data_IF_561837844074
#
_entry.id   IF_561837844074
#
_cell.length_a   1.000
_cell.length_b   1.000
_cell.length_c   1.000
_cell.angle_alpha   90.00
_cell.angle_beta   90.00
_cell.angle_gamma   90.00
#
_symmetry.space_group_name_H-M   'P 1'
#
loop_
_entity.id
_entity.type
_entity.pdbx_description
1 polymer ?
#
# COMPACT_ATOMS: atom_id res chain seq x y z
N UNK A 1 -4.27 32.41 -19.01
CA UNK A 1 -3.44 32.57 -17.57
C UNK A 1 -2.45 30.97 -17.86
N UNK A 2 -1.54 31.25 -18.06
CA UNK A 2 -0.75 30.14 -18.06
C UNK A 2 0.03 29.64 -16.06
N UNK A 3 -0.77 28.89 -15.96
CA UNK A 3 0.14 28.11 -14.39
C UNK A 3 1.36 27.29 -15.14
N UNK A 4 1.81 27.42 -14.45
CA UNK A 4 3.37 26.82 -15.07
C UNK A 4 3.70 25.89 -14.12
N UNK A 5 3.70 24.29 -14.80
CA UNK A 5 3.94 23.13 -14.43
C UNK A 5 5.04 22.47 -13.35
N UNK A 6 5.29 22.90 -12.40
CA UNK A 6 6.74 22.55 -10.95
C UNK A 6 6.58 22.32 -9.84
N UNK A 7 5.14 22.50 -9.58
CA UNK A 7 4.82 22.95 -7.88
C UNK A 7 4.29 21.46 -7.28
N UNK A 8 3.73 20.64 -7.98
CA UNK A 8 3.30 18.98 -7.16
C UNK A 8 3.74 17.35 -7.24
N UNK A 9 5.21 17.57 -6.34
CA UNK A 9 5.02 16.41 -5.53
C UNK A 9 5.90 16.51 -4.56
N UNK A 10 5.00 16.71 -3.38
CA UNK A 10 5.87 16.42 -2.35
C UNK A 10 6.75 15.10 -2.20
N UNK A 11 7.90 14.83 -2.50
CA UNK A 11 8.77 14.15 -2.15
C UNK A 11 8.17 13.60 -0.84
N UNK A 12 7.80 12.10 -0.79
CA UNK A 12 7.12 11.24 0.33
C UNK A 12 8.05 11.40 1.50
N UNK A 13 7.84 12.14 2.20
CA UNK A 13 8.77 11.92 3.54
C UNK A 13 8.55 10.68 4.34
N UNK A 14 9.98 9.87 3.85
CA UNK A 14 9.48 8.04 4.81
C UNK A 14 9.29 8.03 6.19
N UNK A 15 10.12 9.35 6.96
CA UNK A 15 10.47 9.24 8.22
C UNK A 15 8.66 9.72 9.18
N UNK A 16 8.19 10.25 7.85
CA UNK A 16 5.92 10.26 8.80
C UNK A 16 5.51 9.08 8.23
N UNK A 17 6.28 8.26 7.49
CA UNK A 17 5.53 7.05 7.37
C UNK A 17 5.65 5.76 7.74
N UNK A 18 7.29 5.79 8.13
CA UNK A 18 7.70 4.51 8.55
C UNK A 18 8.63 5.48 9.68
N UNK A 19 7.48 5.60 11.18
CA UNK A 19 8.10 5.64 12.60
C UNK A 19 9.15 4.64 12.75
N UNK A 20 10.73 4.87 12.98
CA UNK A 20 11.16 3.46 13.59
C UNK A 20 10.66 3.08 14.63
N UNK A 21 10.98 1.74 15.16
CA UNK A 21 10.93 1.29 17.01
C UNK A 21 11.35 2.25 17.33
N UNK A 22 10.99 2.71 18.34
CA UNK A 22 11.41 4.13 19.54
C UNK A 22 13.15 3.02 20.06
N UNK A 23 14.14 3.64 19.66
CA UNK A 23 15.76 3.11 19.87
C UNK A 23 15.79 3.49 21.21
N UNK A 24 15.59 2.68 22.46
CA UNK A 24 15.80 2.98 23.79
C UNK A 24 16.00 1.28 24.31
N UNK A 25 16.99 1.39 25.51
CA UNK A 25 17.26 -0.31 26.17
C UNK A 25 16.14 -0.32 26.37
N UNK A 26 15.21 0.15 27.14
CA UNK A 26 14.13 0.14 27.96
C UNK A 26 13.13 -0.73 27.49
N UNK A 27 12.98 -0.33 25.82
CA UNK A 27 12.36 -0.69 24.75
C UNK A 27 12.37 -1.96 24.10
N UNK A 28 13.49 -2.39 23.93
CA UNK A 28 14.26 -3.81 23.69
C UNK A 28 13.17 -4.73 24.09
N UNK A 29 12.80 -4.79 25.36
CA UNK A 29 11.27 -5.95 26.08
C UNK A 29 10.13 -5.66 24.97
N UNK A 30 9.71 -4.69 24.56
CA UNK A 30 8.85 -4.51 23.61
C UNK A 30 8.84 -3.71 22.11
N UNK A 31 9.68 -4.11 21.62
CA UNK A 31 9.61 -4.46 19.88
C UNK A 31 8.43 -5.66 19.79
N UNK A 32 6.99 -5.17 20.08
CA UNK A 32 5.92 -5.24 18.83
C UNK A 32 5.99 -5.21 18.05
N UNK A 33 5.79 -6.73 17.46
CA UNK A 33 6.28 -7.00 15.79
C UNK A 33 5.27 -5.94 15.06
N UNK A 34 5.90 -5.08 14.44
CA UNK A 34 4.80 -4.00 13.63
C UNK A 34 4.89 -4.36 12.47
N UNK A 35 3.46 -4.73 12.43
CA UNK A 35 2.74 -5.22 11.30
C UNK A 35 2.17 -4.23 10.08
N UNK A 36 2.72 -4.13 9.21
CA UNK A 36 2.55 -3.11 7.82
C UNK A 36 1.46 -4.12 6.86
N UNK A 37 0.54 -3.32 6.37
CA UNK A 37 -0.36 -3.61 5.07
C UNK A 37 -0.13 -2.88 4.17
N UNK A 38 0.06 -3.49 2.72
CA UNK A 38 0.08 -2.29 1.65
C UNK A 38 -0.74 -3.15 0.59
N UNK A 39 -1.39 -1.95 -0.39
CA UNK A 39 -1.90 -2.68 -1.12
C UNK A 39 -1.46 -1.91 -2.14
N UNK A 40 -1.27 -2.86 -3.68
CA UNK A 40 -0.41 -2.26 -4.88
C UNK A 40 1.18 -2.56 -4.73
N UNK A 41 1.52 -3.46 -4.25
CA UNK A 41 2.66 -3.67 -3.64
C UNK A 41 3.36 -4.89 -5.03
N UNK A 42 2.46 -4.88 -6.05
CA UNK A 42 2.98 -5.68 -7.12
C UNK A 42 4.49 -5.11 -8.01
N UNK A 43 4.31 -3.96 -7.94
CA UNK A 43 5.21 -2.55 -8.55
C UNK A 43 5.60 -1.01 -8.11
N UNK A 44 6.08 -0.40 -8.28
CA UNK A 44 5.95 1.18 -8.24
C UNK A 44 6.66 1.59 -7.05
N UNK A 45 5.72 2.40 -6.27
CA UNK A 45 5.84 3.34 -4.92
C UNK A 45 5.32 1.94 -3.95
N UNK A 46 4.61 0.96 -4.10
CA UNK A 46 3.96 -0.32 -3.15
C UNK A 46 5.15 -1.25 -2.78
N UNK A 47 5.73 -1.41 -4.06
CA UNK A 47 6.39 -2.37 -4.33
C UNK A 47 7.67 -1.99 -2.83
N UNK A 48 8.20 -0.82 -3.24
CA UNK A 48 9.62 0.14 -3.11
C UNK A 48 9.00 0.43 -1.15
N UNK A 49 8.44 0.71 -1.36
CA UNK A 49 7.64 1.32 0.46
C UNK A 49 7.94 -0.49 0.78
N UNK A 50 7.63 -1.06 0.65
CA UNK A 50 7.35 -2.53 1.67
C UNK A 50 8.76 -3.16 1.47
N UNK A 51 9.67 -3.23 0.31
CA UNK A 51 11.31 -3.23 0.88
C UNK A 51 11.88 -1.93 1.45
N UNK A 52 11.52 -0.96 1.81
CA UNK A 52 12.35 -0.37 2.56
C UNK A 52 11.23 -0.32 4.20
N UNK A 53 10.31 -0.75 4.24
CA UNK A 53 9.64 -1.11 5.21
C UNK A 53 9.79 -2.70 6.31
N UNK A 54 10.02 -3.59 5.06
CA UNK A 54 11.48 -4.50 5.58
C UNK A 54 12.20 -4.27 5.76
N UNK A 55 13.12 -3.41 5.45
CA UNK A 55 14.27 -3.15 5.93
C UNK A 55 14.74 -2.25 7.29
N UNK A 56 13.26 -1.62 7.62
CA UNK A 56 13.01 -0.95 8.60
C UNK A 56 12.98 -1.87 9.81
N UNK A 57 12.66 -3.02 9.67
CA UNK A 57 12.78 -4.09 10.40
C UNK A 57 11.09 -4.94 10.60
N UNK A 58 10.20 -4.18 9.50
CA UNK A 58 8.39 -4.24 9.68
C UNK A 58 8.25 -5.94 9.72
N UNK A 59 7.30 -6.57 9.52
CA UNK A 59 6.42 -7.42 8.87
C UNK A 59 5.50 -6.46 7.78
N UNK A 60 5.58 -7.10 6.63
CA UNK A 60 5.06 -6.78 5.78
C UNK A 60 3.98 -7.76 5.34
N UNK A 61 2.56 -7.57 5.73
CA UNK A 61 1.69 -7.66 4.49
C UNK A 61 1.44 -6.80 2.74
N UNK A 62 1.59 -7.85 1.77
CA UNK A 62 1.69 -7.29 0.67
C UNK A 62 0.74 -8.15 -0.04
N UNK A 63 -0.17 -6.94 -0.74
CA UNK A 63 -1.20 -6.79 -1.61
C UNK A 63 -1.61 -6.82 -2.98
N UNK A 64 -1.80 -7.95 -4.07
CA UNK A 64 -1.87 -7.01 -5.35
C UNK A 64 -2.84 -8.25 -5.75
N UNK A 65 -3.34 -8.03 -7.23
CA UNK A 65 -4.22 -9.09 -7.82
C UNK A 65 -3.30 -10.06 -8.07
N UNK A 66 -1.94 -10.04 -8.41
CA UNK A 66 -1.33 -10.70 -9.25
C UNK A 66 0.10 -12.32 -8.16
N UNK A 67 -0.36 -12.79 -7.84
CA UNK A 67 -0.07 -13.56 -6.61
C UNK A 67 1.80 -14.17 -6.61
N UNK A 68 2.18 -14.21 -8.08
CA UNK A 68 3.32 -14.80 -8.55
C UNK A 68 4.21 -13.52 -8.64
N UNK A 69 3.69 -12.56 -8.65
CA UNK A 69 4.72 -11.35 -8.16
C UNK A 69 4.67 -10.96 -6.52
N UNK A 70 3.83 -11.24 -5.89
CA UNK A 70 3.80 -11.16 -4.46
C UNK A 70 4.85 -12.53 -4.20
N UNK A 71 4.38 -13.69 -4.29
CA UNK A 71 5.29 -14.77 -4.21
C UNK A 71 7.22 -14.17 -4.71
N UNK A 72 7.31 -13.69 -5.84
CA UNK A 72 8.66 -13.61 -5.97
C UNK A 72 9.35 -12.48 -4.83
N UNK A 73 8.42 -11.55 -4.73
CA UNK A 73 9.03 -10.58 -2.85
C UNK A 73 9.26 -10.96 -1.75
N UNK A 74 8.14 -11.99 -1.43
CA UNK A 74 8.39 -12.83 -0.27
C UNK A 74 9.61 -13.71 -0.25
N UNK A 75 10.17 -14.53 -1.07
CA UNK A 75 11.71 -15.05 -1.65
C UNK A 75 12.51 -14.35 -0.39
N UNK A 76 12.46 -12.97 -0.77
CA UNK A 76 13.59 -12.06 -0.18
C UNK A 76 14.00 -12.31 1.61
N UNK A 77 12.35 -13.28 1.84
CA UNK A 77 11.96 -12.99 3.74
C UNK A 77 10.75 -13.38 4.15
N UNK A 78 10.61 -14.57 3.64
CA UNK A 78 9.14 -15.42 3.44
C UNK A 78 8.25 -15.36 4.98
N UNK A 79 9.16 -14.95 5.58
CA UNK A 79 9.05 -14.92 7.92
C UNK A 79 8.10 -13.69 7.80
N UNK A 80 8.54 -12.33 7.27
CA UNK A 80 8.47 -10.68 7.07
C UNK A 80 7.73 -10.20 6.13
N UNK A 81 7.73 -10.72 4.96
CA UNK A 81 7.11 -10.96 3.87
C UNK A 81 5.85 -11.24 3.41
N UNK A 82 4.77 -10.99 3.85
CA UNK A 82 3.40 -11.58 3.56
C UNK A 82 2.75 -12.02 2.39
N UNK A 83 2.68 -12.71 1.99
CA UNK A 83 1.85 -12.27 0.22
C UNK A 83 0.14 -12.98 0.76
N UNK A 84 -0.65 -11.59 0.49
CA UNK A 84 -2.22 -11.41 0.59
C UNK A 84 -2.68 -11.19 -0.78
N UNK A 85 -2.82 -12.09 -2.25
CA UNK A 85 -3.47 -11.59 -2.98
C UNK A 85 -4.88 -10.98 -2.90
N UNK A 86 -5.03 -10.05 -3.46
CA UNK A 86 -6.41 -9.25 -3.06
C UNK A 86 -6.72 -8.65 -4.14
N UNK A 87 -7.76 -8.42 -4.76
CA UNK A 87 -8.49 -7.45 -5.55
C UNK A 87 -9.30 -6.32 -4.56
N UNK A 88 -8.68 -4.90 -4.40
CA UNK A 88 -9.42 -4.33 -3.53
C UNK A 88 -10.47 -3.69 -4.19
N UNK A 89 -11.34 -3.99 -5.39
CA UNK A 89 -12.49 -3.61 -6.10
C UNK A 89 -13.74 -4.61 -4.97
N UNK A 90 -13.17 -5.76 -4.49
CA UNK A 90 -13.91 -6.92 -4.03
C UNK A 90 -14.09 -5.96 -2.42
N UNK A 91 -15.05 -5.53 -2.39
CA UNK A 91 -15.40 -5.37 -0.66
C UNK A 91 -14.94 -6.77 0.49
N UNK A 92 -15.87 -7.42 -0.15
CA UNK A 92 -15.88 -8.72 0.99
C UNK A 92 -14.29 -9.23 0.90
N UNK A 93 -13.57 -9.31 -0.32
CA UNK A 93 -12.14 -9.97 0.10
C UNK A 93 -11.34 -8.82 0.57
N UNK A 94 -11.44 -7.60 0.82
CA UNK A 94 -10.50 -6.20 1.53
C UNK A 94 -10.77 -6.64 3.13
N UNK A 95 -12.12 -6.99 3.29
CA UNK A 95 -12.47 -7.43 5.18
C UNK A 95 -11.88 -8.69 5.24
N UNK A 96 -11.91 -10.08 4.46
CA UNK A 96 -11.95 -11.14 4.72
C UNK A 96 -10.04 -10.99 4.51
N UNK A 97 -9.07 -10.27 4.46
CA UNK A 97 -7.64 -10.08 4.24
C UNK A 97 -7.45 -9.43 5.23
N UNK A 98 -8.16 -8.25 5.69
CA UNK A 98 -7.49 -7.58 7.00
C UNK A 98 -7.92 -8.76 7.95
N UNK A 99 -9.17 -9.89 7.98
CA UNK A 99 -9.23 -10.22 9.41
C UNK A 99 -7.84 -11.46 9.35
N UNK A 100 -7.68 -11.80 7.98
CA UNK A 100 -6.68 -12.73 8.11
C UNK A 100 -5.11 -12.39 8.46
N UNK A 101 -4.85 -11.05 7.99
CA UNK A 101 -3.68 -10.51 8.25
C UNK A 101 -3.48 -9.92 9.95
N UNK A 102 -4.92 -9.81 10.33
CA UNK A 102 -4.70 -9.70 12.06
C UNK A 102 -4.26 -10.83 12.81
N UNK A 103 -4.86 -11.83 12.25
CA UNK A 103 -4.83 -13.59 13.03
C UNK A 103 -3.73 -14.28 12.74
N UNK A 104 -3.02 -13.64 11.31
CA UNK A 104 -1.81 -15.05 11.12
C UNK A 104 -0.99 -14.14 11.34
N UNK A 105 -0.85 -12.84 11.09
CA UNK A 105 0.72 -12.07 11.22
C UNK A 105 0.39 -11.20 12.32
N UNK A 106 -0.53 -10.71 12.60
CA UNK A 106 -0.89 -9.68 13.93
C UNK A 106 -1.11 -8.36 13.61
N UNK A 107 -1.70 -7.50 14.87
CA UNK A 107 -2.67 -6.15 14.51
C UNK A 107 -1.80 -5.22 13.55
N UNK A 108 -2.53 -4.83 12.55
CA UNK A 108 -2.45 -3.92 11.64
C UNK A 108 -2.43 -2.42 12.15
N UNK A 109 -0.62 -2.19 12.53
CA UNK A 109 -0.59 -1.08 12.80
C UNK A 109 -0.43 0.39 11.55
N UNK A 110 0.48 0.07 10.38
CA UNK A 110 0.35 0.97 9.49
C UNK A 110 -0.52 -0.18 8.11
N UNK A 111 -1.42 1.06 7.62
CA UNK A 111 -1.88 0.48 6.46
C UNK A 111 -1.51 1.64 4.98
N UNK A 112 -0.68 0.79 3.71
CA UNK A 112 -0.83 2.17 3.02
C UNK A 112 -1.33 1.44 1.69
N UNK A 113 -2.45 2.55 1.52
CA UNK A 113 -3.63 2.17 0.38
C UNK A 113 -2.46 2.62 -0.83
N UNK A 114 -1.89 1.55 -1.71
CA UNK A 114 -1.47 2.31 -3.13
C UNK A 114 -1.61 1.64 -4.14
N UNK A 115 -2.90 0.54 -4.15
CA UNK A 115 -3.39 0.05 -5.28
C UNK A 115 -4.08 0.77 -6.52
N UNK A 116 -3.28 1.03 -7.68
CA UNK A 116 -4.01 2.30 -8.26
C UNK A 116 -3.68 1.75 -9.61
N UNK A 117 -3.94 2.13 -10.84
CA UNK A 117 -3.56 2.25 -12.49
C UNK A 117 -3.51 3.18 -12.77
N UNK A 118 -3.13 3.68 -14.02
CA UNK A 118 -3.48 4.85 -14.88
C UNK A 118 -3.29 4.26 -16.20
N UNK A 119 -4.99 4.60 -17.18
CA UNK A 119 -4.21 4.50 -18.16
C UNK A 119 -5.28 5.75 -19.10
N UNK A 120 -4.25 5.67 -20.42
CA UNK A 120 -4.07 7.45 -20.84
C UNK A 120 -4.87 7.28 -22.01
N UNK A 121 -5.91 8.05 -21.60
CA UNK A 121 -7.19 8.39 -22.91
C UNK A 121 -6.95 9.22 -23.71
N UNK A 122 -7.03 9.37 -24.89
CA UNK A 122 -7.64 10.57 -25.57
C UNK A 122 -8.62 10.87 -25.95
N UNK A 123 -8.80 12.29 -25.96
CA UNK A 123 -9.98 13.36 -26.04
C UNK A 123 -10.84 12.16 -27.34
N UNK A 124 -10.20 11.71 -28.47
CA UNK A 124 -11.22 11.20 -29.37
C UNK A 124 -11.48 9.63 -29.36
N UNK A 125 -10.85 8.72 -28.48
CA UNK A 125 -11.16 7.93 -28.19
C UNK A 125 -11.93 7.47 -26.57
N UNK A 126 -12.47 8.62 -26.45
CA UNK A 126 -12.71 8.32 -24.84
C UNK A 126 -14.03 7.43 -24.46
N UNK A 127 -13.84 6.98 -23.14
CA UNK A 127 -14.43 5.24 -22.72
C UNK A 127 -14.69 6.19 -21.12
N UNK A 128 -16.32 6.13 -20.94
CA UNK A 128 -16.37 6.26 -19.78
C UNK A 128 -16.19 4.68 -19.05
N UNK A 129 -16.31 3.92 -19.66
CA UNK A 129 -15.77 2.51 -18.94
C UNK A 129 -14.73 2.34 -18.38
N UNK A 130 -13.60 3.04 -19.17
CA UNK A 130 -12.51 2.56 -18.21
C UNK A 130 -12.13 3.66 -17.41
N UNK A 131 -12.99 5.29 -17.30
CA UNK A 131 -12.76 6.12 -16.75
C UNK A 131 -13.32 5.70 -15.29
N UNK A 132 -14.70 4.84 -15.59
CA UNK A 132 -15.49 4.02 -14.20
C UNK A 132 -14.41 2.88 -13.48
N UNK A 133 -13.87 2.10 -14.45
CA UNK A 133 -13.09 1.42 -13.79
C UNK A 133 -11.60 1.94 -12.69
N UNK A 134 -11.21 2.90 -13.67
CA UNK A 134 -10.16 3.91 -12.85
C UNK A 134 -10.47 4.64 -11.59
N UNK A 135 -12.07 4.72 -11.54
CA UNK A 135 -12.30 5.27 -10.30
C UNK A 135 -12.48 4.21 -9.11
N UNK A 136 -13.20 2.88 -9.63
CA UNK A 136 -13.30 1.99 -9.02
C UNK A 136 -11.97 1.25 -8.23
N UNK A 137 -10.69 0.87 -9.11
CA UNK A 137 -9.34 0.83 -8.57
C UNK A 137 -9.06 2.14 -7.74
N UNK A 138 -9.18 3.10 -8.39
CA UNK A 138 -7.63 3.97 -7.45
C UNK A 138 -8.72 5.00 -6.60
N UNK A 139 -9.81 5.31 -6.39
CA UNK A 139 -10.90 5.87 -5.72
C UNK A 139 -11.60 4.83 -4.30
N UNK A 140 -12.35 4.41 -5.27
CA UNK A 140 -13.17 3.51 -4.34
C UNK A 140 -12.42 1.76 -3.50
N UNK A 141 -11.76 1.18 -4.23
CA UNK A 141 -10.67 0.55 -3.68
C UNK A 141 -9.78 0.97 -2.59
N UNK A 142 -9.93 2.42 -2.72
CA UNK A 142 -9.02 2.84 -1.05
C UNK A 142 -10.54 3.00 -0.15
N UNK A 143 -11.28 3.30 -0.63
CA UNK A 143 -12.07 4.21 0.36
C UNK A 143 -12.74 2.63 0.98
N UNK A 144 -13.12 1.31 0.16
CA UNK A 144 -13.36 0.28 0.76
C UNK A 144 -12.04 -0.26 2.14
N UNK A 145 -11.19 -0.37 1.70
CA UNK A 145 -10.06 -0.66 2.72
C UNK A 145 -9.65 0.51 3.83
N UNK A 146 -10.15 1.69 3.89
CA UNK A 146 -10.78 2.44 5.01
C UNK A 146 -11.68 2.21 5.62
N UNK A 147 -12.75 1.68 5.20
CA UNK A 147 -13.89 1.31 5.91
C UNK A 147 -13.82 0.21 6.96
N UNK A 148 -12.66 -0.39 7.04
CA UNK A 148 -12.43 -1.71 7.58
C UNK A 148 -11.84 -0.91 8.95
N UNK A 149 -12.38 -1.03 10.37
CA UNK A 149 -11.88 -0.92 11.50
C UNK A 149 -10.74 -1.14 12.15
N UNK A 150 -9.16 -0.33 12.23
CA UNK A 150 -8.92 -0.75 13.63
C UNK A 150 -8.90 0.53 14.63
N UNK A 151 -8.46 0.31 15.86
CA UNK A 151 -8.09 1.34 16.87
C UNK A 151 -6.22 1.52 16.38
N UNK A 152 -6.06 2.89 15.88
CA UNK A 152 -4.14 3.31 15.41
C UNK A 152 -4.03 3.17 14.27
N UNK A 153 -4.61 2.81 13.35
CA UNK A 153 -4.26 2.88 12.25
C UNK A 153 -3.64 4.41 11.52
N UNK A 154 -2.27 4.45 11.75
CA UNK A 154 -2.41 5.89 10.66
C UNK A 154 -1.90 5.18 9.19
N UNK A 155 -3.18 5.62 8.54
CA UNK A 155 -3.17 5.23 6.54
C UNK A 155 -2.70 6.21 5.87
N UNK A 156 -1.56 6.01 5.11
CA UNK A 156 -1.34 7.11 4.03
C UNK A 156 -1.67 6.25 2.44
N UNK A 157 -2.31 7.21 1.87
CA UNK A 157 -2.66 6.94 0.45
C UNK A 157 -1.53 7.60 -0.46
N UNK A 158 -1.13 6.60 -1.53
CA UNK A 158 -0.32 6.67 -2.54
C UNK A 158 -0.90 6.29 -3.49
N UNK A 159 -1.19 7.48 -4.37
CA UNK A 159 -1.46 7.30 -5.61
C UNK A 159 -0.65 7.81 -6.78
N UNK A 160 -0.05 6.73 -7.54
CA UNK A 160 1.01 7.24 -8.82
C UNK A 160 0.61 8.54 -9.37
N UNK A 161 1.03 9.74 -9.37
CA UNK A 161 1.35 10.59 -10.55
C UNK A 161 2.26 10.10 -11.31
N UNK A 162 1.55 10.33 -12.60
CA UNK A 162 2.07 9.15 -13.54
C UNK A 162 3.76 9.60 -13.56
N UNK A 163 4.79 8.71 -14.46
CA UNK A 163 6.39 8.64 -13.93
C UNK A 163 6.77 10.11 -13.73
N UNK A 164 7.00 10.52 -12.69
CA UNK A 164 8.41 11.59 -12.04
C UNK A 164 9.64 10.83 -12.07
N UNK A 165 10.43 10.88 -12.77
CA UNK A 165 11.91 10.45 -12.93
C UNK A 165 12.19 10.62 -11.46
N UNK A 166 12.96 9.94 -10.93
CA UNK A 166 13.73 10.10 -9.92
C UNK A 166 15.33 9.93 -10.09
#
# INVERSE_FOLDING_TARGET
MLVSHTEYAPCLRLDQVIRPAASGVLNAVAAVNQVAWITGASSGIGRTLALRMHAAGWTVAVSARRAEVLAELAVRDPARIVPVPLDVRDAAAVADSVHRIERDVGAIRTAVLSAGTYVPIRAHAFSAQVVRETFELNTFGVARARNLPPPGITAAILTSAGRSRC
#
